data_IF_051065876305
#
_entry.id   IF_051065876305
#
_cell.length_a   1.000
_cell.length_b   1.000
_cell.length_c   1.000
_cell.angle_alpha   90.00
_cell.angle_beta   90.00
_cell.angle_gamma   90.00
#
_symmetry.space_group_name_H-M   'P 1'
#
loop_
_entity.id
_entity.type
_entity.pdbx_description
1 polymer ?
#
# COMPACT_ATOMS: atom_id res chain seq x y z
N UNK A 1 18.21 12.41 -7.85
CA UNK A 1 17.23 12.13 -9.11
C UNK A 1 16.17 12.27 -8.40
N UNK A 2 15.85 13.40 -8.21
CA UNK A 2 14.30 13.98 -7.72
C UNK A 2 13.00 13.82 -8.94
N UNK A 3 13.27 14.10 -10.28
CA UNK A 3 12.56 13.85 -10.93
C UNK A 3 11.82 12.22 -11.26
N UNK A 4 12.83 11.37 -11.20
CA UNK A 4 12.48 10.05 -10.67
C UNK A 4 11.69 9.61 -9.53
N UNK A 5 11.81 10.23 -8.66
CA UNK A 5 11.19 9.71 -7.39
C UNK A 5 9.72 10.39 -7.72
N UNK A 6 10.08 11.58 -7.85
CA UNK A 6 8.71 12.33 -7.82
C UNK A 6 7.57 11.94 -8.90
N UNK A 7 8.08 11.04 -10.26
CA UNK A 7 7.26 10.41 -10.94
C UNK A 7 7.06 9.13 -10.05
N UNK A 8 7.85 8.15 -9.97
CA UNK A 8 7.12 6.76 -8.95
C UNK A 8 6.33 7.04 -8.54
N UNK A 9 6.36 8.04 -7.40
CA UNK A 9 5.08 8.39 -6.45
C UNK A 9 4.27 8.35 -7.49
N UNK A 10 3.97 9.11 -8.21
CA UNK A 10 3.01 9.72 -8.90
C UNK A 10 2.73 8.46 -9.55
N UNK A 11 2.78 7.46 -10.00
CA UNK A 11 2.84 6.07 -10.59
C UNK A 11 2.00 5.07 -9.55
N UNK A 12 2.88 5.26 -7.85
CA UNK A 12 2.52 4.38 -7.05
C UNK A 12 1.28 4.89 -6.76
N UNK A 13 0.61 5.99 -6.97
CA UNK A 13 -0.76 7.12 -6.11
C UNK A 13 -1.88 6.14 -7.29
N UNK A 14 -1.47 6.19 -8.47
CA UNK A 14 -2.37 5.79 -9.54
C UNK A 14 -2.40 4.31 -9.57
N UNK A 15 -1.79 3.35 -9.09
CA UNK A 15 -1.89 1.85 -9.00
C UNK A 15 -2.35 2.08 -7.80
N UNK A 16 -2.01 2.75 -6.50
CA UNK A 16 -3.09 2.85 -5.20
C UNK A 16 -4.66 2.90 -5.42
N UNK A 17 -4.94 3.62 -6.08
CA UNK A 17 -6.54 4.15 -6.69
C UNK A 17 -6.77 2.96 -7.31
N UNK A 18 -6.28 1.75 -8.13
CA UNK A 18 -7.23 0.30 -7.87
C UNK A 18 -8.08 -0.20 -7.13
N UNK A 19 -7.00 -0.76 -6.51
CA UNK A 19 -7.66 -1.36 -5.01
C UNK A 19 -8.65 -0.57 -4.18
N UNK A 20 -8.41 0.71 -4.31
CA UNK A 20 -9.15 1.50 -3.35
C UNK A 20 -10.71 1.50 -4.20
N UNK A 21 -11.08 1.60 -5.64
CA UNK A 21 -12.34 2.20 -5.80
C UNK A 21 -12.85 0.04 -5.79
N UNK A 22 -12.36 -0.87 -6.20
CA UNK A 22 -12.07 -2.00 -5.73
C UNK A 22 -12.80 -1.73 -4.36
N UNK A 23 -12.33 -1.68 -3.15
CA UNK A 23 -12.56 -1.89 -2.11
C UNK A 23 -14.10 -0.88 -1.79
N UNK A 24 -13.95 -0.01 -2.53
CA UNK A 24 -15.62 0.76 -2.40
C UNK A 24 -16.85 0.30 -3.19
N UNK A 25 -16.60 -0.54 -4.06
CA UNK A 25 -17.62 -1.07 -4.76
C UNK A 25 -18.31 -2.54 -4.01
N UNK A 26 -16.69 -3.35 -4.07
CA UNK A 26 -17.04 -4.70 -3.51
C UNK A 26 -16.83 -4.96 -1.94
N UNK A 27 -16.50 -4.16 -0.97
CA UNK A 27 -16.11 -4.25 0.40
C UNK A 27 -14.91 -5.31 0.85
N UNK A 28 -14.15 -5.30 -0.25
CA UNK A 28 -13.96 -6.66 0.02
C UNK A 28 -12.73 -6.24 0.48
N UNK A 29 -12.49 -6.57 2.52
CA UNK A 29 -11.00 -6.88 2.55
C UNK A 29 -10.05 -8.17 2.01
N UNK A 30 -8.49 -7.69 2.55
CA UNK A 30 -7.83 -8.61 1.22
C UNK A 30 -6.55 -9.15 2.45
N UNK A 31 -5.82 -10.32 3.11
CA UNK A 31 -4.77 -10.43 4.02
C UNK A 31 -3.95 -11.62 2.81
N UNK A 32 -2.72 -10.64 2.12
CA UNK A 32 -1.80 -11.50 1.46
C UNK A 32 -0.50 -11.89 2.16
N UNK A 33 -0.89 -13.40 3.22
CA UNK A 33 0.60 -13.82 3.59
C UNK A 33 1.31 -13.84 2.48
N UNK A 34 1.97 -13.28 1.90
CA UNK A 34 3.32 -13.84 0.98
C UNK A 34 4.27 -14.40 1.35
N UNK A 35 5.03 -14.45 2.70
CA UNK A 35 6.39 -15.23 3.28
C UNK A 35 5.88 -15.82 3.97
N UNK A 36 6.23 -17.03 4.25
CA UNK A 36 6.38 -17.29 5.68
C UNK A 36 8.26 -17.55 5.66
N UNK A 37 8.19 -16.53 7.17
CA UNK A 37 9.51 -16.55 7.24
C UNK A 37 10.17 -16.70 8.25
N UNK A 38 9.54 -17.50 9.31
CA UNK A 38 10.25 -18.37 10.25
C UNK A 38 9.58 -19.04 11.32
N UNK A 39 9.52 -20.52 11.21
CA UNK A 39 9.28 -21.23 12.41
C UNK A 39 9.44 -21.60 13.78
N UNK A 40 9.78 -21.23 14.85
CA UNK A 40 9.98 -21.62 15.70
C UNK A 40 9.40 -22.32 16.64
N UNK A 41 9.40 -23.71 16.93
CA UNK A 41 8.49 -24.65 17.59
C UNK A 41 7.24 -24.73 16.96
N UNK A 42 5.98 -23.84 17.52
CA UNK A 42 4.93 -22.96 17.41
C UNK A 42 4.58 -22.25 16.76
N UNK A 43 5.30 -20.91 17.11
CA UNK A 43 4.95 -19.77 16.50
C UNK A 43 5.19 -19.82 14.81
N UNK A 44 4.81 -19.63 14.08
CA UNK A 44 4.75 -19.57 12.92
C UNK A 44 4.90 -17.78 12.03
N UNK A 45 5.88 -16.99 12.23
CA UNK A 45 6.22 -15.80 11.77
C UNK A 45 5.89 -15.75 10.10
N UNK A 46 4.78 -15.43 9.96
CA UNK A 46 4.57 -15.01 8.34
C UNK A 46 4.22 -13.35 7.60
N UNK A 47 5.31 -12.69 6.94
CA UNK A 47 4.71 -11.24 6.44
C UNK A 47 3.27 -11.48 5.73
N UNK A 48 2.24 -10.58 6.50
CA UNK A 48 1.18 -10.85 5.85
C UNK A 48 0.80 -9.27 5.74
N UNK A 49 0.47 -8.99 4.73
CA UNK A 49 0.02 -7.77 4.32
C UNK A 49 -1.70 -7.71 4.76
N UNK A 50 -2.29 -6.75 5.12
CA UNK A 50 -3.58 -7.00 5.80
C UNK A 50 -4.05 -5.54 5.28
N UNK A 51 -4.72 -5.65 3.78
CA UNK A 51 -5.21 -4.48 3.38
C UNK A 51 -6.91 -4.26 3.91
N UNK A 52 -7.12 -4.08 5.10
CA UNK A 52 -8.39 -3.26 5.93
C UNK A 52 -8.77 -2.01 5.08
N UNK A 53 -9.75 -1.65 5.85
CA UNK A 53 -10.45 -0.10 5.40
C UNK A 53 -9.47 0.82 5.63
N UNK A 54 -8.70 0.77 7.35
CA UNK A 54 -7.76 1.78 7.58
C UNK A 54 -6.50 1.92 5.95
N UNK A 55 -6.21 0.52 6.00
CA UNK A 55 -4.52 0.46 5.06
C UNK A 55 -5.00 1.20 3.81
N UNK A 56 -6.59 0.88 3.18
CA UNK A 56 -6.35 0.99 1.88
C UNK A 56 -6.89 2.31 1.73
N UNK A 57 -7.87 3.30 2.79
CA UNK A 57 -7.73 4.37 2.31
C UNK A 57 -7.07 5.43 2.66
N UNK A 58 -5.60 4.89 3.41
CA UNK A 58 -4.78 5.68 4.47
C UNK A 58 -3.85 5.87 3.36
N UNK A 59 -3.10 4.87 2.66
CA UNK A 59 -2.03 4.19 1.19
C UNK A 59 -2.16 5.57 0.36
N UNK A 60 -2.95 5.41 -0.63
CA UNK A 60 -3.38 6.71 -1.37
C UNK A 60 -3.26 8.18 -0.84
N UNK A 61 -3.83 8.52 -0.05
CA UNK A 61 -3.79 9.61 1.03
C UNK A 61 -2.17 10.53 1.33
N UNK A 62 -1.75 9.32 1.84
CA UNK A 62 -0.39 9.15 2.26
C UNK A 62 0.77 9.72 0.89
N UNK A 63 0.46 8.94 -0.17
CA UNK A 63 0.97 8.78 -1.10
C UNK A 63 1.09 10.25 -2.10
N UNK A 64 -0.46 10.81 -2.13
CA UNK A 64 -0.64 11.94 -2.41
C UNK A 64 0.10 13.03 -1.75
N UNK A 65 0.01 12.85 -0.20
CA UNK A 65 0.66 13.99 0.57
C UNK A 65 2.26 14.41 -0.08
N UNK A 66 2.82 13.27 -0.17
CA UNK A 66 4.23 12.87 -0.58
C UNK A 66 4.99 13.00 -1.87
N UNK A 67 3.93 13.06 -2.62
CA UNK A 67 3.86 13.62 -4.08
C UNK A 67 3.61 15.21 -4.24
N UNK A 68 2.92 15.69 -3.43
CA UNK A 68 2.81 17.11 -3.22
C UNK A 68 3.98 17.34 -2.02
N UNK A 69 4.47 16.83 -1.24
CA UNK A 69 5.94 17.56 -0.67
C UNK A 69 7.27 17.44 -1.60
N UNK A 70 7.03 16.24 -2.42
CA UNK A 70 8.13 16.37 -3.42
C UNK A 70 7.79 17.14 -4.69
N UNK A 71 6.74 17.82 -4.78
CA UNK A 71 6.68 18.68 -5.93
C UNK A 71 7.02 20.37 -5.40
N UNK A 72 6.77 20.19 -4.04
CA UNK A 72 7.03 21.95 -3.76
C UNK A 72 8.58 22.00 -2.73
N UNK A 73 9.38 20.79 -2.96
CA UNK A 73 10.67 20.52 -2.48
C UNK A 73 11.56 20.65 -3.79
#
# INVERSE_FOLDING_TARGET
YPHYVKTTISYAFTISMIPTMMFISSGQEAIVSNWHWLSIQTLKLSLSFKMDYFSIIFIPVALFVTWSIMEFS
#
